data_IF_386936997415
#
_entry.id   IF_386936997415
#
_cell.length_a   1.000
_cell.length_b   1.000
_cell.length_c   1.000
_cell.angle_alpha   90.00
_cell.angle_beta   90.00
_cell.angle_gamma   90.00
#
_symmetry.space_group_name_H-M   'P 1'
#
loop_
_entity.id
_entity.type
_entity.pdbx_description
1 polymer ?
#
# COMPACT_ATOMS: atom_id res chain seq x y z
N UNK A 1 -8.69 2.48 14.97
CA UNK A 1 -8.96 3.99 14.92
C UNK A 1 -7.85 4.75 15.61
N UNK A 2 -8.02 4.17 17.21
CA UNK A 2 -7.32 4.61 18.47
C UNK A 2 -5.92 5.00 17.64
N UNK A 3 -5.13 3.50 17.43
CA UNK A 3 -3.88 2.85 17.10
C UNK A 3 -3.22 3.44 16.12
N UNK A 4 -3.89 3.68 15.27
CA UNK A 4 -4.04 4.31 13.73
C UNK A 4 -3.14 5.86 13.94
N UNK A 5 -3.97 6.26 15.07
CA UNK A 5 -3.82 7.87 15.53
C UNK A 5 -4.81 8.75 14.11
N UNK A 6 -5.91 8.15 14.10
CA UNK A 6 -7.00 8.37 13.41
C UNK A 6 -8.16 8.79 14.00
N UNK A 7 -8.21 8.80 15.45
CA UNK A 7 -9.52 9.14 15.95
C UNK A 7 -10.23 10.28 15.84
N UNK A 8 -9.11 11.22 16.06
CA UNK A 8 -9.45 13.06 15.79
C UNK A 8 -10.45 13.42 14.52
N UNK A 9 -9.82 12.31 13.19
CA UNK A 9 -10.36 12.56 12.06
C UNK A 9 -11.22 11.55 11.68
N UNK A 10 -11.97 10.72 12.51
CA UNK A 10 -13.01 9.92 12.45
C UNK A 10 -14.51 10.52 11.63
N UNK A 11 -14.73 11.49 11.69
CA UNK A 11 -15.50 12.00 10.82
C UNK A 11 -15.23 12.91 9.96
N UNK A 12 -14.07 13.14 9.48
CA UNK A 12 -13.78 13.94 8.43
C UNK A 12 -13.99 13.23 7.05
N UNK A 13 -13.97 13.46 5.96
CA UNK A 13 -13.87 12.79 4.57
C UNK A 13 -12.46 12.53 4.26
N UNK A 14 -12.34 11.62 3.94
CA UNK A 14 -11.20 11.17 3.14
C UNK A 14 -10.25 12.11 2.32
N UNK A 15 -11.40 12.80 1.11
CA UNK A 15 -11.24 13.50 0.13
C UNK A 15 -10.79 12.70 -0.98
N UNK A 16 -10.63 13.19 -2.05
CA UNK A 16 -9.66 12.73 -3.46
C UNK A 16 -8.27 13.35 -3.58
N UNK A 17 -8.43 13.01 -4.69
CA UNK A 17 -7.44 14.45 -5.45
C UNK A 17 -7.17 15.62 -5.25
N UNK A 18 -8.71 15.88 -5.36
CA UNK A 18 -8.79 17.05 -5.54
C UNK A 18 -9.14 18.23 -4.52
N UNK A 19 -10.00 17.10 -3.63
CA UNK A 19 -10.51 17.97 -2.54
C UNK A 19 -9.28 17.10 -1.22
N UNK A 20 -8.58 17.96 -0.55
CA UNK A 20 -7.50 17.20 0.26
C UNK A 20 -8.45 17.81 1.37
N UNK A 21 -9.32 16.75 2.47
CA UNK A 21 -8.99 16.90 3.32
C UNK A 21 -8.58 16.65 4.69
N UNK A 22 -8.24 15.62 4.39
CA UNK A 22 -6.68 14.49 5.40
C UNK A 22 -5.48 15.00 5.32
N UNK A 23 -4.72 14.57 5.51
CA UNK A 23 -2.97 14.64 5.42
C UNK A 23 -2.95 13.36 4.59
N UNK A 24 -1.37 13.55 3.48
CA UNK A 24 -1.05 12.36 3.45
C UNK A 24 -1.05 11.40 4.24
N UNK A 25 -0.20 11.89 5.22
CA UNK A 25 0.07 10.53 6.16
C UNK A 25 -1.22 10.15 6.97
N UNK A 26 -2.16 10.80 7.14
CA UNK A 26 -3.51 10.19 7.79
C UNK A 26 -4.20 9.26 6.72
N UNK A 27 -4.06 9.83 5.34
CA UNK A 27 -4.58 9.13 4.01
C UNK A 27 -4.21 7.24 3.53
N UNK A 28 -2.54 7.51 4.14
CA UNK A 28 -1.80 6.02 4.25
C UNK A 28 -2.25 5.74 5.02
N UNK A 29 -2.53 5.60 6.45
CA UNK A 29 -2.78 5.35 8.17
C UNK A 29 -4.36 4.59 7.53
N UNK A 30 -4.91 5.66 6.72
CA UNK A 30 -6.39 5.20 6.67
C UNK A 30 -6.80 3.75 5.64
N UNK A 31 -5.88 4.23 4.61
CA UNK A 31 -5.61 2.87 4.01
C UNK A 31 -5.21 1.56 4.24
N UNK A 32 -4.14 1.57 5.33
CA UNK A 32 -3.53 0.44 6.26
C UNK A 32 -4.91 -0.14 6.84
N UNK A 33 -5.64 0.58 7.85
CA UNK A 33 -6.62 0.53 8.50
C UNK A 33 -7.73 -0.47 7.68
N UNK A 34 -7.85 0.16 6.64
CA UNK A 34 -9.12 -0.45 6.08
C UNK A 34 -8.72 -1.74 5.80
N UNK A 35 -7.34 -2.13 5.21
CA UNK A 35 -6.50 -3.73 5.03
C UNK A 35 -6.96 -4.18 6.33
N UNK A 36 -6.55 -3.78 7.73
CA UNK A 36 -6.77 -4.44 9.17
C UNK A 36 -8.06 -4.64 9.19
N UNK A 37 -8.94 -4.16 8.66
CA UNK A 37 -10.41 -4.55 9.39
C UNK A 37 -10.32 -5.85 9.57
N UNK A 38 -9.76 -7.06 8.43
CA UNK A 38 -9.76 -8.40 8.10
C UNK A 38 -9.26 -8.90 8.92
N UNK A 39 -8.15 -8.35 9.69
CA UNK A 39 -7.14 -9.09 10.70
C UNK A 39 -6.05 -9.86 10.01
N UNK A 40 -5.62 -9.36 9.08
CA UNK A 40 -4.76 -10.14 7.87
C UNK A 40 -3.40 -10.78 8.77
N UNK A 41 -3.05 -12.26 8.56
CA UNK A 41 -1.71 -12.54 9.27
C UNK A 41 -0.63 -11.67 8.56
N UNK A 42 -0.91 -11.78 6.91
CA UNK A 42 0.04 -11.17 6.25
C UNK A 42 -0.36 -9.78 5.36
N UNK A 43 0.43 -8.92 5.56
CA UNK A 43 0.11 -7.76 4.87
C UNK A 43 1.63 -7.56 3.17
N UNK A 44 1.18 -6.71 2.68
CA UNK A 44 1.86 -6.51 1.46
C UNK A 44 1.46 -5.26 0.86
N UNK A 45 2.72 -4.28 1.31
CA UNK A 45 2.37 -2.78 1.19
C UNK A 45 3.10 -2.55 0.19
N UNK A 46 2.91 -1.62 -0.46
CA UNK A 46 3.79 -0.93 -1.70
C UNK A 46 4.13 0.74 -1.50
N UNK A 47 5.24 1.16 -1.32
CA UNK A 47 5.55 2.33 -0.79
C UNK A 47 4.65 3.08 0.18
N UNK A 48 4.58 2.77 1.13
CA UNK A 48 3.39 2.90 2.08
C UNK A 48 4.14 4.10 2.70
N UNK A 49 5.37 4.70 2.67
CA UNK A 49 5.88 5.88 3.34
C UNK A 49 6.17 6.84 1.88
N UNK A 50 5.72 6.73 0.34
CA UNK A 50 5.98 7.60 -0.63
C UNK A 50 5.11 8.90 -0.39
N UNK A 51 5.33 9.87 -0.43
CA UNK A 51 5.03 11.36 -0.66
C UNK A 51 4.90 11.92 0.60
N UNK A 52 5.73 11.18 1.89
CA UNK A 52 5.37 11.92 3.45
C UNK A 52 7.10 12.44 3.84
N UNK A 53 6.89 13.38 4.63
CA UNK A 53 8.07 14.17 5.05
C UNK A 53 8.65 12.73 6.07
N UNK A 54 9.81 12.89 6.26
CA UNK A 54 10.60 11.51 7.47
C UNK A 54 10.00 11.57 8.64
N UNK A 55 9.17 12.60 9.17
CA UNK A 55 8.62 12.20 10.28
C UNK A 55 7.49 11.06 10.45
N UNK A 56 6.85 11.63 9.48
CA UNK A 56 5.30 11.35 8.94
C UNK A 56 5.93 9.65 8.75
N UNK A 57 6.69 9.64 7.10
CA UNK A 57 6.96 8.28 6.76
C UNK A 57 7.63 6.95 8.50
N UNK A 58 8.51 7.63 9.31
CA UNK A 58 8.96 7.28 10.52
C UNK A 58 7.77 6.38 11.39
N UNK A 59 6.84 7.31 11.65
CA UNK A 59 5.65 7.25 12.07
C UNK A 59 5.06 5.96 11.66
N UNK A 60 4.97 5.94 10.31
CA UNK A 60 4.28 4.48 9.52
C UNK A 60 5.14 3.76 9.50
N UNK A 61 6.43 3.58 9.53
CA UNK A 61 7.27 2.69 10.10
C UNK A 61 6.86 1.90 11.55
N UNK A 62 7.52 2.67 12.61
CA UNK A 62 7.27 2.75 13.67
C UNK A 62 5.55 1.89 13.98
N UNK A 63 4.65 2.24 13.08
CA UNK A 63 3.22 1.11 13.58
C UNK A 63 3.52 -0.09 12.82
N UNK A 64 4.13 -0.08 11.56
CA UNK A 64 3.67 -1.32 10.96
C UNK A 64 4.49 -2.64 11.79
N UNK A 65 5.78 -1.86 12.13
CA UNK A 65 6.75 -2.93 13.67
C UNK A 65 5.89 -3.07 14.54
N UNK A 66 4.82 -2.22 15.03
CA UNK A 66 4.12 -2.54 16.62
C UNK A 66 2.95 -3.65 15.90
N UNK A 67 2.60 -3.91 14.72
CA UNK A 67 1.83 -4.90 14.05
C UNK A 67 2.60 -6.08 13.68
N UNK A 68 3.81 -6.03 13.29
CA UNK A 68 5.01 -7.33 13.37
C UNK A 68 5.26 -8.18 14.89
N UNK A 69 5.22 -7.11 16.02
CA UNK A 69 5.37 -7.37 17.10
C UNK A 69 3.81 -8.18 17.52
N UNK A 70 2.46 -7.89 17.11
CA UNK A 70 1.65 -8.51 17.16
C UNK A 70 1.70 -9.87 16.71
N UNK A 71 2.60 -10.37 15.89
CA UNK A 71 2.70 -11.59 15.35
C UNK A 71 1.86 -11.67 13.66
N UNK A 72 2.02 -10.52 13.68
CA UNK A 72 1.60 -10.28 11.97
C UNK A 72 3.00 -10.02 10.88
N UNK A 73 2.84 -10.79 9.59
CA UNK A 73 4.37 -10.58 8.61
C UNK A 73 3.84 -9.44 7.73
N UNK A 74 4.76 -8.45 7.80
CA UNK A 74 4.49 -7.00 7.03
C UNK A 74 5.94 -6.91 6.03
N UNK A 75 5.51 -6.98 4.79
CA UNK A 75 6.72 -7.04 3.68
C UNK A 75 5.83 -5.68 2.93
N UNK A 76 6.91 -4.83 2.55
CA UNK A 76 6.86 -3.02 2.35
C UNK A 76 7.69 -3.32 1.44
N UNK A 77 7.55 -2.27 0.32
CA UNK A 77 8.94 -1.67 -0.88
C UNK A 77 8.86 0.04 -0.12
N UNK A 78 9.87 -0.11 0.28
CA UNK A 78 9.74 1.79 0.60
C UNK A 78 11.15 2.16 0.03
N UNK A 79 11.02 3.20 -0.59
CA UNK A 79 11.88 4.27 -1.57
C UNK A 79 12.61 5.05 -0.14
N UNK A 80 13.85 5.37 -0.33
CA UNK A 80 14.82 6.00 0.38
C UNK A 80 14.40 6.64 2.04
N UNK A 81 14.56 5.15 2.53
CA UNK A 81 14.30 5.90 4.30
C UNK A 81 15.15 6.21 4.62
N UNK A 82 15.17 7.06 5.70
CA UNK A 82 15.42 7.88 6.38
C UNK A 82 16.38 6.55 7.47
N UNK A 83 17.54 7.01 8.03
CA UNK A 83 18.19 6.16 9.07
C UNK A 83 17.53 5.74 9.80
N UNK A 84 16.56 6.40 11.17
CA UNK A 84 15.84 5.84 11.90
C UNK A 84 14.68 5.33 11.46
N UNK A 85 14.30 5.11 10.23
CA UNK A 85 13.78 3.76 9.67
C UNK A 85 14.18 2.72 9.39
N UNK A 86 15.59 2.82 8.71
CA UNK A 86 16.00 1.79 8.44
C UNK A 86 16.97 0.82 9.24
N UNK A 87 17.23 1.16 10.52
CA UNK A 87 17.30 0.19 11.18
C UNK A 87 16.27 -0.20 12.18
N UNK A 88 15.23 0.28 11.84
CA UNK A 88 13.75 -0.23 12.57
C UNK A 88 13.29 -1.73 11.61
N UNK A 89 13.70 -1.97 10.81
CA UNK A 89 13.35 -3.01 9.63
C UNK A 89 13.75 -4.41 10.57
N UNK A 90 13.04 -5.48 10.65
CA UNK A 90 13.67 -6.64 11.29
C UNK A 90 14.39 -7.30 10.31
N UNK A 91 13.88 -7.70 8.63
CA UNK A 91 15.10 -7.50 7.33
C UNK A 91 14.72 -6.87 6.49
N UNK A 92 15.84 -6.87 5.23
CA UNK A 92 15.79 -5.90 4.64
C UNK A 92 16.00 -7.01 3.58
N UNK A 93 15.49 -7.00 2.21
CA UNK A 93 16.33 -7.24 1.18
C UNK A 93 16.41 -5.92 -0.04
N UNK A 94 17.24 -6.29 -0.61
CA UNK A 94 18.32 -5.05 -1.65
C UNK A 94 18.11 -5.64 -2.76
N UNK A 95 17.41 -5.06 -4.35
CA UNK A 95 17.35 -5.35 -5.35
C UNK A 95 17.84 -4.86 -6.07
N UNK A 96 18.97 -4.96 -7.19
CA UNK A 96 19.40 -4.36 -8.34
C UNK A 96 19.19 -5.30 -9.20
N UNK A 97 19.20 -4.46 -10.61
CA UNK A 97 18.74 -5.15 -12.13
C UNK A 97 17.53 -6.49 -11.98
N UNK A 98 16.47 -6.29 -10.78
CA UNK A 98 15.74 -7.37 -10.74
C UNK A 98 16.37 -8.69 -10.41
N UNK A 99 17.17 -8.70 -9.87
CA UNK A 99 17.72 -9.69 -8.93
C UNK A 99 18.11 -9.25 -7.39
N UNK A 100 17.92 -10.25 -6.33
CA UNK A 100 18.22 -9.80 -4.63
C UNK A 100 19.74 -9.82 -4.94
N UNK A 101 20.53 -9.33 -4.53
CA UNK A 101 21.61 -9.02 -4.09
C UNK A 101 21.83 -9.17 -2.43
N UNK A 102 20.82 -8.55 -1.73
CA UNK A 102 21.13 -8.75 -0.25
C UNK A 102 19.94 -9.14 0.04
N UNK A 103 19.98 -10.15 1.40
CA UNK A 103 18.93 -10.39 2.24
C UNK A 103 19.15 -10.45 3.75
N UNK A 104 19.12 -9.95 4.31
CA UNK A 104 19.69 -10.02 6.39
C UNK A 104 18.95 -9.11 6.80
N UNK A 105 19.86 -8.77 8.08
CA UNK A 105 19.39 -7.90 8.96
C UNK A 105 20.20 -6.51 8.61
N UNK A 106 19.81 -5.15 8.88
CA UNK A 106 20.02 -3.90 7.95
C UNK A 106 21.76 -3.64 8.70
N UNK A 107 22.05 -4.21 10.19
CA UNK A 107 22.84 -3.86 10.56
C UNK A 107 24.11 -4.26 10.22
N UNK A 108 23.51 -5.28 8.92
CA UNK A 108 24.97 -6.38 8.18
C UNK A 108 25.33 -5.95 7.03
N UNK A 109 24.39 -4.89 6.78
CA UNK A 109 24.44 -4.21 4.88
C UNK A 109 26.04 -4.09 5.17
N UNK A 110 26.66 -2.74 5.85
CA UNK A 110 28.06 -1.94 5.48
C UNK A 110 28.95 -3.74 5.69
N UNK A 111 28.92 -4.14 6.54
CA UNK A 111 29.83 -5.35 6.54
C UNK A 111 29.89 -6.50 4.98
N UNK A 112 28.31 -6.60 4.29
CA UNK A 112 28.53 -7.44 3.32
C UNK A 112 28.90 -6.88 2.00
N UNK A 113 28.71 -5.05 2.13
CA UNK A 113 28.96 -4.25 0.84
C UNK A 113 30.68 -4.01 1.35
N UNK A 114 31.67 -4.28 1.81
CA UNK A 114 32.65 -4.24 2.52
C UNK A 114 33.67 -5.47 1.92
N UNK A 115 32.78 -6.55 2.21
CA UNK A 115 33.53 -7.80 1.54
C UNK A 115 33.57 -7.60 -0.38
N UNK A 116 32.49 -7.34 -0.48
CA UNK A 116 32.51 -7.18 -1.91
C UNK A 116 33.47 -5.92 -2.57
N UNK A 117 34.02 -5.31 -1.60
CA UNK A 117 34.51 -3.89 -2.37
C UNK A 117 33.93 -2.49 -2.32
N UNK A 118 32.87 -2.76 -1.44
CA UNK A 118 32.00 -1.19 -1.38
C UNK A 118 31.91 -0.31 -0.21
N UNK A 119 33.25 -0.04 0.50
CA UNK A 119 33.42 0.58 1.70
C UNK A 119 32.53 1.76 2.03
N UNK A 120 31.70 1.30 2.91
CA UNK A 120 30.75 2.36 3.75
C UNK A 120 31.36 3.39 4.03
N UNK A 121 31.03 4.89 4.22
CA UNK A 121 31.56 6.15 4.75
C UNK A 121 31.09 6.24 6.01
N UNK A 122 31.53 6.21 7.00
CA UNK A 122 31.24 6.48 8.48
C UNK A 122 30.37 7.75 8.74
N UNK A 123 29.09 7.75 8.56
CA UNK A 123 28.56 8.66 8.91
C UNK A 123 27.26 9.14 7.82
N UNK A 124 27.18 8.60 6.92
CA UNK A 124 26.49 8.44 5.89
C UNK A 124 24.84 7.39 5.97
N UNK A 125 23.48 7.95 5.75
CA UNK A 125 22.89 6.63 5.83
C UNK A 125 23.04 5.15 4.52
N UNK A 126 23.19 4.01 5.75
CA UNK A 126 23.40 2.93 4.97
C UNK A 126 22.36 2.62 3.74
N UNK A 127 21.64 3.01 3.80
CA UNK A 127 20.29 3.28 2.80
C UNK A 127 20.41 3.88 1.09
N UNK A 128 21.29 5.33 1.59
CA UNK A 128 21.33 5.92 0.74
C UNK A 128 22.86 5.40 -0.26
N UNK A 129 23.60 4.98 0.71
CA UNK A 129 24.66 4.66 0.14
C UNK A 129 24.78 3.52 -0.51
N UNK A 130 23.70 2.28 0.39
CA UNK A 130 23.43 1.07 -0.98
C UNK A 130 22.72 1.58 -2.39
N UNK A 131 21.36 2.09 -2.17
CA UNK A 131 20.92 2.78 -2.99
C UNK A 131 21.32 3.27 -4.38
N UNK A 132 22.77 4.55 -3.75
CA UNK A 132 23.62 4.70 -4.55
C UNK A 132 24.40 3.73 -5.47
N UNK A 133 25.12 2.69 -4.42
CA UNK A 133 25.72 2.06 -5.27
C UNK A 133 25.56 0.85 -6.15
N UNK A 134 23.82 0.61 -6.21
CA UNK A 134 22.98 -0.12 -6.48
C UNK A 134 22.24 0.09 -8.01
N UNK A 135 22.42 1.60 -8.02
CA UNK A 135 21.77 2.37 -8.85
C UNK A 135 22.57 2.20 -10.59
N UNK A 136 21.84 1.35 -11.72
CA UNK A 136 22.33 1.13 -12.66
C UNK A 136 22.00 2.75 -13.55
N UNK A 137 22.78 2.63 -13.93
CA UNK A 137 22.19 3.79 -15.06
C UNK A 137 22.36 3.50 -16.83
N UNK A 138 21.51 3.38 -17.34
CA UNK A 138 21.24 3.18 -18.61
C UNK A 138 21.41 3.66 -19.75
N UNK A 139 22.62 3.42 -20.81
CA UNK A 139 22.89 2.14 -21.25
C UNK A 139 23.74 1.54 -19.77
N UNK A 140 23.71 0.48 -19.98
CA UNK A 140 24.49 -0.19 -19.35
C UNK A 140 25.95 -0.18 -19.23
N UNK A 141 26.93 -0.12 -18.58
CA UNK A 141 27.84 -0.14 -18.97
C UNK A 141 28.79 -1.44 -18.14
N UNK A 142 29.75 -1.79 -18.84
CA UNK A 142 30.68 -3.26 -18.42
C UNK A 142 31.08 -3.05 -16.61
N UNK A 143 31.30 -1.81 -16.09
CA UNK A 143 31.28 -1.97 -14.55
C UNK A 143 29.66 -2.53 -14.01
N UNK A 144 29.08 -1.67 -14.17
CA UNK A 144 27.50 -2.08 -13.56
C UNK A 144 27.51 -3.71 -13.92
N UNK A 145 27.67 -4.37 -15.38
CA UNK A 145 27.81 -5.58 -14.95
C UNK A 145 28.62 -6.90 -14.19
N UNK A 146 29.85 -6.12 -14.21
CA UNK A 146 30.76 -6.94 -13.31
C UNK A 146 29.96 -6.28 -11.70
N UNK A 147 30.01 -5.17 -11.04
CA UNK A 147 29.19 -5.03 -10.08
C UNK A 147 27.84 -5.91 -9.39
N UNK A 148 27.25 -6.46 -10.77
CA UNK A 148 25.89 -6.78 -10.55
C UNK A 148 26.30 -8.42 -9.91
N UNK A 149 27.08 -8.91 -11.11
CA UNK A 149 27.85 -9.84 -10.90
C UNK A 149 28.45 -10.55 -9.31
N UNK A 150 29.34 -9.46 -9.02
CA UNK A 150 29.90 -9.93 -8.03
C UNK A 150 29.03 -10.02 -6.54
N UNK A 151 28.22 -8.77 -6.76
CA UNK A 151 26.83 -8.81 -5.49
C UNK A 151 26.36 -9.93 -5.70
N UNK A 152 25.91 -10.48 -6.61
CA UNK A 152 24.95 -11.78 -6.69
C UNK A 152 26.00 -13.01 -6.62
N UNK A 153 27.28 -13.25 -6.57
CA UNK A 153 27.74 -14.28 -6.36
C UNK A 153 28.17 -14.23 -4.69
N UNK A 154 28.20 -13.17 -4.08
CA UNK A 154 28.67 -13.47 -2.85
C UNK A 154 27.20 -13.23 -2.22
N UNK A 155 26.33 -13.19 -2.61
CA UNK A 155 24.86 -13.32 -2.27
C UNK A 155 24.70 -14.84 -2.12
N UNK A 156 24.45 -15.25 -3.35
CA UNK A 156 24.68 -16.74 -3.52
C UNK A 156 25.28 -17.72 -2.69
N UNK A 157 26.60 -17.59 -2.00
CA UNK A 157 27.79 -17.72 -0.90
C UNK A 157 26.65 -17.54 0.02
N UNK A 158 26.58 -16.88 0.50
CA UNK A 158 25.81 -16.50 1.64
C UNK A 158 24.84 -17.42 2.04
N UNK A 159 23.85 -17.42 0.70
CA UNK A 159 22.50 -18.22 0.90
C UNK A 159 22.71 -20.12 0.85
N UNK A 160 23.37 -20.25 0.33
CA UNK A 160 23.79 -21.92 0.24
C UNK A 160 23.57 -22.49 1.03
N UNK A 161 24.38 -22.27 2.63
CA UNK A 161 23.91 -23.03 4.15
C UNK A 161 22.46 -22.88 4.54
N UNK A 162 22.05 -21.22 4.50
CA UNK A 162 20.78 -21.13 4.70
C UNK A 162 19.41 -21.59 4.24
N UNK A 163 19.69 -21.76 3.09
CA UNK A 163 18.61 -22.17 2.21
C UNK A 163 18.21 -23.85 2.37
N UNK A 164 19.39 -24.38 2.49
CA UNK A 164 18.96 -25.52 2.68
C UNK A 164 17.69 -26.06 4.08
N UNK A 165 18.48 -25.53 4.92
CA UNK A 165 17.77 -25.27 6.24
C UNK A 165 16.59 -25.30 6.41
N UNK A 166 16.13 -23.39 5.33
CA UNK A 166 14.96 -22.98 4.87
C UNK A 166 13.80 -23.83 4.64
N UNK A 167 14.53 -24.70 3.25
CA UNK A 167 13.72 -25.67 2.53
C UNK A 167 13.33 -26.93 2.98
N UNK A 168 14.17 -27.40 4.03
CA UNK A 168 13.61 -29.05 5.22
C UNK A 168 12.81 -28.21 5.83
N UNK A 169 13.01 -27.22 6.75
CA UNK A 169 11.62 -26.24 7.52
C UNK A 169 10.55 -26.21 7.10
N UNK A 170 10.46 -25.56 5.19
CA UNK A 170 9.70 -25.13 4.79
C UNK A 170 8.55 -26.69 4.32
N UNK A 171 9.44 -27.46 3.91
CA UNK A 171 8.41 -28.84 3.34
C UNK A 171 8.02 -29.72 4.70
N UNK A 172 8.64 -29.29 6.04
CA UNK A 172 8.03 -29.81 7.36
C UNK A 172 6.38 -28.53 7.54
N UNK A 173 6.08 -28.07 7.11
CA UNK A 173 5.25 -27.14 6.87
C UNK A 173 3.71 -27.23 6.29
N UNK A 174 4.28 -28.09 5.21
CA UNK A 174 2.94 -27.95 3.65
C UNK A 174 2.12 -28.67 4.33
N UNK A 175 1.94 -28.80 5.73
CA UNK A 175 0.43 -29.32 6.15
C UNK A 175 -0.35 -28.43 6.52
N UNK A 176 -0.26 -26.94 6.95
CA UNK A 176 -0.80 -25.75 7.26
C UNK A 176 -2.16 -25.37 6.58
N UNK A 177 -2.88 -25.92 7.40
CA UNK A 177 -4.30 -25.18 6.67
C UNK A 177 -4.62 -24.08 6.59
N UNK A 178 -4.62 -23.40 5.87
CA UNK A 178 -5.38 -22.08 5.48
C UNK A 178 -6.96 -22.18 5.90
N UNK A 179 -7.21 -21.33 6.84
CA UNK A 179 -8.38 -20.83 7.21
C UNK A 179 -9.73 -20.64 6.50
N UNK A 180 -10.25 -20.74 5.78
CA UNK A 180 -11.27 -20.10 5.01
C UNK A 180 -11.94 -18.77 5.30
N UNK A 181 -11.61 -17.69 4.52
CA UNK A 181 -12.61 -16.49 5.13
C UNK A 181 -13.86 -16.45 5.30
N UNK A 182 -14.26 -16.42 6.55
CA UNK A 182 -15.80 -16.41 6.78
C UNK A 182 -17.06 -15.34 5.75
N UNK A 183 -17.30 -16.06 4.69
CA UNK A 183 -18.93 -15.51 3.78
C UNK A 183 -19.49 -14.53 4.65
N UNK A 184 -19.73 -13.21 4.40
CA UNK A 184 -20.63 -12.43 5.12
C UNK A 184 -21.63 -12.85 4.32
N UNK A 185 -22.82 -12.93 5.44
CA UNK A 185 -24.32 -13.49 4.51
C UNK A 185 -24.66 -11.97 4.04
N UNK A 186 -25.71 -12.52 2.75
CA UNK A 186 -25.71 -11.69 1.66
C UNK A 186 -26.70 -10.26 2.54
N UNK A 187 -27.60 -11.00 3.73
CA UNK A 187 -28.44 -9.50 3.79
C UNK A 187 -27.57 -8.21 5.00
N UNK A 188 -26.55 -9.31 5.47
CA UNK A 188 -25.86 -8.47 6.04
C UNK A 188 -25.06 -7.05 5.36
N UNK A 189 -24.27 -7.58 4.52
CA UNK A 189 -23.73 -6.69 3.29
C UNK A 189 -24.30 -5.90 2.11
N UNK A 190 -25.42 -6.50 2.40
CA UNK A 190 -26.42 -5.81 1.68
C UNK A 190 -27.22 -4.35 2.42
N UNK A 191 -27.40 -4.30 4.04
CA UNK A 191 -27.72 -3.80 4.57
C UNK A 191 -26.49 -2.31 5.21
N UNK A 192 -25.27 -2.83 5.18
CA UNK A 192 -24.01 -2.19 5.02
C UNK A 192 -24.04 -1.26 3.61
N UNK A 193 -24.36 -1.60 2.75
CA UNK A 193 -24.30 -1.10 1.46
C UNK A 193 -25.69 -0.13 1.32
N UNK A 194 -25.85 -0.67 2.11
CA UNK A 194 -27.56 0.48 1.72
C UNK A 194 -26.86 1.81 2.97
N UNK A 195 -26.48 1.13 4.09
CA UNK A 195 -26.11 2.26 5.11
C UNK A 195 -25.25 2.97 4.41
N UNK A 196 -24.28 2.75 3.76
CA UNK A 196 -22.66 3.15 3.24
C UNK A 196 -23.66 4.31 2.07
N UNK A 197 -24.07 3.92 1.03
CA UNK A 197 -24.80 4.95 -0.09
C UNK A 197 -26.04 5.71 0.99
N UNK A 198 -26.51 5.80 1.68
CA UNK A 198 -27.01 6.52 2.62
C UNK A 198 -26.39 8.15 2.74
N UNK A 199 -25.53 7.24 3.67
CA UNK A 199 -24.25 8.76 4.35
C UNK A 199 -23.38 8.91 2.63
N UNK A 200 -23.45 8.50 2.05
CA UNK A 200 -22.43 9.02 0.69
C UNK A 200 -23.66 10.35 0.28
N UNK A 201 -25.20 9.67 0.06
CA UNK A 201 -25.77 10.55 -0.84
C UNK A 201 -25.77 12.14 0.20
N UNK A 202 -26.20 11.74 1.71
CA UNK A 202 -26.41 13.03 2.66
C UNK A 202 -24.75 13.75 3.12
N UNK A 203 -23.93 13.23 2.51
CA UNK A 203 -22.73 14.22 2.70
C UNK A 203 -22.12 14.61 1.11
N UNK A 204 -22.93 14.26 0.17
CA UNK A 204 -22.74 14.79 -1.21
C UNK A 204 -23.76 15.14 -1.63
N UNK A 205 -24.68 16.26 -1.41
CA UNK A 205 -25.95 16.70 -2.19
C UNK A 205 -26.02 17.10 -3.03
N UNK A 206 -24.66 18.13 -4.02
CA UNK A 206 -24.85 18.03 -4.89
C UNK A 206 -25.12 17.13 -6.04
N UNK A 207 -24.68 15.50 -5.97
CA UNK A 207 -24.84 14.86 -6.55
C UNK A 207 -26.62 14.27 -6.88
N UNK A 208 -26.87 14.40 -5.95
CA UNK A 208 -28.01 14.23 -5.34
C UNK A 208 -29.49 14.77 -5.71
N UNK A 209 -29.12 16.50 -5.60
CA UNK A 209 -29.68 18.02 -6.35
C UNK A 209 -29.80 17.61 -7.72
N UNK A 210 -28.25 17.68 -8.15
CA UNK A 210 -28.24 17.39 -9.95
C UNK A 210 -29.00 16.23 -10.27
N UNK A 211 -29.28 14.62 -9.85
CA UNK A 211 -30.24 14.16 -10.24
C UNK A 211 -31.52 13.88 -10.11
N UNK A 212 -31.92 14.66 -8.95
CA UNK A 212 -33.44 15.07 -8.73
C UNK A 212 -34.03 16.51 -9.91
N UNK A 213 -32.79 17.39 -10.29
CA UNK A 213 -32.93 18.57 -11.11
C UNK A 213 -33.04 17.51 -12.71
N UNK A 214 -32.61 16.65 -12.69
CA UNK A 214 -32.62 15.83 -13.82
C UNK A 214 -33.73 15.15 -14.65
N UNK A 215 -34.31 14.67 -13.09
CA UNK A 215 -35.85 13.77 -12.92
C UNK A 215 -37.01 14.83 -13.18
N UNK A 216 -36.75 15.62 -12.74
CA UNK A 216 -37.75 16.82 -12.92
C UNK A 216 -37.98 17.52 -14.32
N UNK A 217 -36.55 17.42 -14.95
CA UNK A 217 -36.46 17.84 -15.89
C UNK A 217 -37.20 17.00 -17.24
N UNK A 218 -36.72 15.90 -16.85
CA UNK A 218 -37.10 14.52 -17.67
C UNK A 218 -38.99 14.48 -17.55
N UNK A 219 -39.09 14.52 -16.10
CA UNK A 219 -40.60 14.48 -15.89
C UNK A 219 -41.44 15.74 -16.77
N UNK A 220 -40.84 17.12 -16.71
CA UNK A 220 -41.54 17.97 -17.26
C UNK A 220 -42.02 18.23 -18.60
N UNK A 221 -40.79 17.51 -19.19
CA UNK A 221 -40.37 17.66 -20.61
C UNK A 221 -41.20 16.23 -21.71
N UNK A 222 -41.04 15.32 -20.81
CA UNK A 222 -42.42 14.01 -20.67
C UNK A 222 -43.92 14.88 -20.77
N UNK A 223 -44.29 15.45 -19.91
CA UNK A 223 -45.68 15.73 -19.82
C UNK A 223 -45.85 16.50 -20.74
N UNK A 224 -44.65 17.72 -21.15
CA UNK A 224 -44.87 18.39 -22.29
C UNK A 224 -45.45 17.87 -23.88
N UNK A 225 -44.67 17.25 -23.40
CA UNK A 225 -45.07 16.32 -25.10
C UNK A 225 -46.43 15.69 -25.38
N UNK A 226 -46.73 14.83 -24.15
CA UNK A 226 -48.46 14.20 -24.37
C UNK A 226 -49.08 15.20 -23.98
N UNK A 227 -48.86 16.65 -23.46
CA UNK A 227 -50.08 17.67 -23.40
C UNK A 227 -50.19 17.86 -24.70
N UNK A 228 -49.35 17.87 -25.43
CA UNK A 228 -49.02 18.53 -26.95
C UNK A 228 -49.65 17.71 -28.33
N UNK A 229 -49.78 16.27 -27.51
CA UNK A 229 -50.29 15.12 -28.61
C UNK A 229 -51.33 14.79 -28.02
N UNK A 230 -52.56 15.44 -26.96
CA UNK A 230 -53.61 15.16 -26.29
C UNK A 230 -54.31 16.38 -27.05
N UNK A 231 -53.65 17.46 -27.66
CA UNK A 231 -54.51 18.30 -28.48
C UNK A 231 -56.07 18.08 -29.43
N UNK A 232 -56.78 18.74 -29.27
CA UNK A 232 -57.93 18.29 -30.11
C UNK A 232 -58.53 17.89 -31.08
N UNK A 233 -57.16 17.72 -31.98
CA UNK A 233 -57.06 17.12 -33.25
C UNK A 233 -56.81 15.61 -33.74
N UNK A 234 -56.43 15.33 -32.07
CA UNK A 234 -56.87 13.88 -32.50
C UNK A 234 -57.79 13.29 -32.44
N UNK A 235 -59.20 13.47 -32.19
CA UNK A 235 -60.24 12.87 -31.97
C UNK A 235 -61.13 12.96 -33.47
N UNK A 236 -60.55 13.39 -34.48
CA UNK A 236 -61.27 12.90 -36.26
C UNK A 236 -60.52 12.39 -36.98
N UNK A 237 -59.67 11.05 -36.22
CA UNK A 237 -59.17 9.95 -37.20
C UNK A 237 -59.73 8.49 -36.70
#
# INVERSE_FOLDING_TARGET
>A
MKELGLWEIRTSLVGDSEMKVISGGERKRTAIGVELITDPQLLLLDEPTSGLDSFKAFSIVKFLQQLARKGKTVISTIHQPSSDAFINFDKLILMCDGHIVYQGIPSEVPAHFSEVGIPFKPFKNPADVAMKELSINYPKQQRDEELVKKLLDAYNERLRDKDKALADEFNSLADVKIEKRQDVKCKDGCKQLCKRNMKTIQRNPLVFKARMGQMVFMGLLTMAIYFQTNGPEVKEL
#
